data_IF_134294118179
#
_entry.id   IF_134294118179
#
_cell.length_a   1.000
_cell.length_b   1.000
_cell.length_c   1.000
_cell.angle_alpha   90.00
_cell.angle_beta   90.00
_cell.angle_gamma   90.00
#
_symmetry.space_group_name_H-M   'P 1'
#
loop_
_entity.id
_entity.type
_entity.pdbx_description
1 polymer ?
#
# COMPACT_ATOMS: atom_id res chain seq x y z
N UNK A 1 -58.94 43.68 -41.76
CA UNK A 1 -58.82 42.54 -39.94
C UNK A 1 -57.27 42.46 -40.29
N UNK A 2 -56.64 42.94 -39.35
CA UNK A 2 -55.39 42.65 -38.78
C UNK A 2 -54.13 43.23 -37.66
N UNK A 3 -55.18 43.55 -36.67
CA UNK A 3 -54.99 43.59 -35.37
C UNK A 3 -53.92 42.62 -34.38
N UNK A 4 -53.53 41.22 -34.45
CA UNK A 4 -53.31 40.60 -33.75
C UNK A 4 -51.71 40.12 -33.93
N UNK A 5 -50.94 41.52 -35.10
CA UNK A 5 -49.65 41.28 -34.84
C UNK A 5 -48.74 42.07 -33.83
N UNK A 6 -49.46 42.63 -32.63
CA UNK A 6 -48.45 43.43 -31.88
C UNK A 6 -48.27 42.72 -30.79
N UNK A 7 -48.78 41.21 -30.30
CA UNK A 7 -48.69 40.70 -29.09
C UNK A 7 -47.80 39.77 -28.87
N UNK A 8 -46.82 39.66 -29.29
CA UNK A 8 -45.21 39.65 -29.02
C UNK A 8 -44.50 39.62 -27.94
N UNK A 9 -44.58 39.42 -26.46
CA UNK A 9 -43.60 39.72 -25.86
C UNK A 9 -42.28 39.50 -26.25
N UNK A 10 -41.44 40.67 -25.72
CA UNK A 10 -39.88 40.88 -25.75
C UNK A 10 -39.28 39.20 -25.53
N UNK A 11 -38.74 38.78 -26.12
CA UNK A 11 -38.11 37.52 -26.27
C UNK A 11 -36.86 38.14 -25.15
N UNK A 12 -36.85 37.46 -24.10
CA UNK A 12 -36.04 37.48 -22.79
C UNK A 12 -34.91 36.62 -23.09
N UNK A 13 -34.13 37.24 -24.23
CA UNK A 13 -32.79 36.70 -24.10
C UNK A 13 -32.18 36.46 -22.53
N UNK A 14 -32.23 34.82 -22.33
CA UNK A 14 -31.78 34.09 -21.69
C UNK A 14 -30.36 34.21 -21.79
N UNK A 15 -29.57 35.42 -21.35
CA UNK A 15 -28.18 35.70 -20.85
C UNK A 15 -27.64 34.24 -20.37
N UNK A 16 -27.72 32.78 -21.10
CA UNK A 16 -27.25 31.35 -20.13
C UNK A 16 -25.83 32.07 -20.42
N UNK A 17 -24.84 33.18 -19.71
CA UNK A 17 -23.83 32.88 -19.16
C UNK A 17 -23.66 31.77 -18.83
N UNK A 18 -22.91 30.77 -19.41
CA UNK A 18 -22.01 29.72 -18.82
C UNK A 18 -20.54 30.11 -18.45
N UNK A 19 -20.99 30.44 -16.96
CA UNK A 19 -19.96 30.87 -16.28
C UNK A 19 -19.67 29.04 -16.17
N UNK A 20 -18.16 28.87 -17.51
CA UNK A 20 -17.25 27.84 -17.01
C UNK A 20 -17.00 28.13 -15.93
N UNK A 21 -17.40 27.83 -14.45
CA UNK A 21 -16.23 28.21 -13.43
C UNK A 21 -14.96 26.76 -14.22
N UNK A 22 -14.15 27.20 -14.35
CA UNK A 22 -13.00 26.30 -14.56
C UNK A 22 -12.52 25.92 -12.88
N UNK A 23 -13.01 24.56 -12.66
CA UNK A 23 -12.70 23.76 -11.35
C UNK A 23 -11.35 23.46 -11.80
N UNK A 24 -10.96 23.75 -11.23
CA UNK A 24 -9.12 23.25 -11.41
C UNK A 24 -9.43 21.78 -11.55
N UNK A 25 -8.52 21.19 -12.40
CA UNK A 25 -8.14 19.78 -12.41
C UNK A 25 -7.59 19.14 -11.63
N UNK A 26 -8.43 18.31 -11.14
CA UNK A 26 -7.47 17.34 -9.61
C UNK A 26 -8.33 17.42 -8.41
N UNK A 27 -9.44 18.25 -8.55
CA UNK A 27 -10.22 18.23 -6.85
C UNK A 27 -10.90 17.28 -6.95
N UNK A 28 -11.03 16.55 -7.56
CA UNK A 28 -12.55 15.64 -7.04
C UNK A 28 -11.38 14.19 -7.53
N UNK A 29 -12.27 13.36 -6.60
CA UNK A 29 -12.11 11.90 -6.86
C UNK A 29 -13.04 11.32 -6.94
N UNK A 30 -13.32 10.04 -7.94
CA UNK A 30 -14.53 9.04 -8.13
C UNK A 30 -13.74 8.00 -7.44
N UNK A 31 -14.73 7.17 -6.33
CA UNK A 31 -14.41 6.04 -5.65
C UNK A 31 -14.83 5.25 -6.76
N UNK A 32 -13.80 4.30 -6.78
CA UNK A 32 -14.09 3.32 -8.07
C UNK A 32 -15.27 1.77 -7.50
N UNK A 33 -15.18 2.21 -5.95
CA UNK A 33 -16.07 0.87 -5.40
C UNK A 33 -17.37 1.43 -6.00
N UNK A 34 -18.22 2.64 -4.96
CA UNK A 34 -19.43 3.38 -5.10
C UNK A 34 -19.62 4.27 -5.84
N UNK A 35 -18.77 4.77 -7.07
CA UNK A 35 -18.98 5.82 -7.77
C UNK A 35 -19.01 7.37 -7.48
N UNK A 36 -18.97 7.11 -6.26
CA UNK A 36 -19.17 8.77 -5.58
C UNK A 36 -18.33 9.55 -5.80
N UNK A 37 -18.60 10.69 -6.07
CA UNK A 37 -17.31 12.14 -6.14
C UNK A 37 -17.56 12.73 -5.16
N UNK A 38 -15.82 12.47 -4.80
CA UNK A 38 -15.62 12.99 -3.29
C UNK A 38 -14.50 14.26 -3.32
N UNK A 39 -14.51 15.01 -2.42
CA UNK A 39 -13.58 16.13 -2.76
C UNK A 39 -12.02 15.86 -2.41
N UNK A 40 -11.09 15.90 -3.20
CA UNK A 40 -10.06 15.17 -2.74
C UNK A 40 -9.31 15.62 -1.33
N UNK A 41 -9.38 16.65 -1.13
CA UNK A 41 -8.85 17.58 0.29
C UNK A 41 -9.84 16.48 1.54
N UNK A 42 -10.67 16.25 1.47
CA UNK A 42 -11.56 15.70 2.06
C UNK A 42 -11.39 13.76 2.29
N UNK A 43 -10.85 13.50 1.00
CA UNK A 43 -10.51 12.17 1.36
C UNK A 43 -8.92 11.92 1.55
N UNK A 44 -8.10 13.07 1.55
CA UNK A 44 -6.93 13.23 1.81
C UNK A 44 -7.24 12.95 3.99
N UNK A 45 -8.08 14.40 4.58
CA UNK A 45 -8.24 13.75 5.81
C UNK A 45 -8.50 12.96 6.37
N UNK A 46 -9.69 11.89 5.29
CA UNK A 46 -9.97 10.58 5.75
C UNK A 46 -9.24 9.71 5.49
N UNK A 47 -7.87 9.96 5.20
CA UNK A 47 -6.60 8.62 5.68
C UNK A 47 -7.06 7.98 4.05
N UNK A 48 -7.72 8.62 2.83
CA UNK A 48 -8.09 8.06 1.99
C UNK A 48 -9.01 7.05 1.73
N UNK A 49 -9.77 7.01 2.90
CA UNK A 49 -11.05 6.16 3.19
C UNK A 49 -11.85 6.92 2.58
N UNK A 50 -12.90 6.23 1.64
CA UNK A 50 -13.97 6.51 1.10
C UNK A 50 -15.51 6.95 1.68
N UNK A 51 -15.51 8.07 2.50
CA UNK A 51 -16.69 8.36 3.60
C UNK A 51 -18.12 7.64 2.87
N UNK A 52 -18.12 7.82 1.78
CA UNK A 52 -19.68 6.91 1.27
C UNK A 52 -19.67 5.77 2.12
N UNK A 53 -18.61 4.89 1.54
CA UNK A 53 -18.51 3.06 1.45
C UNK A 53 -17.56 2.75 1.83
N UNK A 54 -16.54 3.53 2.59
CA UNK A 54 -15.58 2.92 3.17
C UNK A 54 -14.33 2.19 2.23
N UNK A 55 -14.53 2.17 1.20
CA UNK A 55 -13.45 1.69 0.63
C UNK A 55 -12.03 2.67 0.57
N UNK A 56 -11.27 1.56 0.70
CA UNK A 56 -10.04 1.81 1.49
C UNK A 56 -8.64 2.47 -0.05
N UNK A 57 -8.69 3.45 -0.56
CA UNK A 57 -8.23 3.74 -2.19
C UNK A 57 -6.28 3.94 -1.36
N UNK A 58 -5.90 3.33 -2.58
CA UNK A 58 -4.43 3.17 -2.57
C UNK A 58 -3.40 4.61 -2.24
N UNK A 59 -2.71 4.38 -1.04
CA UNK A 59 -1.68 5.72 -0.52
C UNK A 59 -0.45 5.30 -0.59
N UNK A 60 0.32 6.31 -0.95
CA UNK A 60 1.81 6.53 -0.98
C UNK A 60 2.28 5.91 0.56
N UNK A 61 3.74 5.20 0.22
CA UNK A 61 4.34 5.21 1.66
C UNK A 61 4.84 6.06 2.46
N UNK A 62 4.84 7.46 1.68
CA UNK A 62 5.23 8.16 2.56
C UNK A 62 4.17 8.61 2.98
N UNK A 63 2.57 8.98 2.75
CA UNK A 63 1.72 9.02 3.61
C UNK A 63 1.42 8.49 4.58
N UNK A 64 1.38 7.15 4.40
CA UNK A 64 1.17 6.37 5.59
C UNK A 64 2.26 6.38 6.77
N UNK A 65 3.70 6.39 6.18
CA UNK A 65 4.78 6.51 7.28
C UNK A 65 4.53 7.55 8.10
N UNK A 66 3.40 9.09 7.48
CA UNK A 66 3.17 10.35 7.85
C UNK A 66 1.89 9.91 8.82
N UNK A 67 1.23 8.84 8.74
CA UNK A 67 0.15 8.65 9.36
C UNK A 67 0.38 8.17 10.70
N UNK A 68 1.40 7.23 10.64
CA UNK A 68 1.83 6.07 11.20
C UNK A 68 2.68 6.73 12.61
N UNK A 69 3.99 7.34 12.17
CA UNK A 69 4.53 7.57 13.00
C UNK A 69 4.41 9.15 12.99
N UNK A 70 5.22 9.59 15.00
CA UNK A 70 4.86 10.52 15.70
C UNK A 70 5.72 11.30 14.88
N UNK A 71 5.84 12.70 14.85
CA UNK A 71 6.77 14.04 14.01
C UNK A 71 7.57 14.40 15.53
N UNK A 72 8.77 15.23 15.38
CA UNK A 72 9.90 14.35 14.54
C UNK A 72 10.50 13.63 14.85
N UNK A 73 11.85 13.49 14.43
CA UNK A 73 12.64 12.42 14.60
C UNK A 73 12.59 11.16 14.15
N UNK A 74 12.10 11.24 12.57
CA UNK A 74 12.34 9.73 11.68
C UNK A 74 13.28 9.81 11.16
N UNK A 75 14.14 8.75 11.32
CA UNK A 75 15.21 8.35 10.58
C UNK A 75 15.51 6.93 9.51
N UNK A 76 15.48 7.33 8.34
CA UNK A 76 15.01 6.44 6.86
C UNK A 76 16.55 6.26 6.98
N UNK A 77 16.25 4.03 7.14
CA UNK A 77 17.62 3.31 6.67
C UNK A 77 17.25 2.92 5.54
N UNK A 78 18.82 2.80 5.01
CA UNK A 78 19.10 2.17 3.15
C UNK A 78 18.29 3.26 1.93
N UNK A 79 18.24 4.45 2.49
CA UNK A 79 17.78 4.91 1.62
C UNK A 79 18.47 5.29 0.35
N UNK A 80 19.94 5.18 0.60
CA UNK A 80 21.16 5.26 -0.86
C UNK A 80 21.50 3.60 -1.61
N UNK A 81 20.45 2.64 -1.35
CA UNK A 81 20.89 1.36 -1.64
C UNK A 81 19.74 1.57 -2.90
N UNK A 82 20.36 0.69 -4.17
CA UNK A 82 19.58 1.59 -5.58
C UNK A 82 19.68 -0.18 -6.29
N UNK A 83 18.38 -0.30 -6.87
CA UNK A 83 18.63 -1.76 -7.67
C UNK A 83 19.91 -1.52 -8.81
N UNK A 84 20.23 -2.69 -9.43
CA UNK A 84 20.50 -3.00 -10.41
C UNK A 84 20.08 -3.87 -11.64
N UNK A 85 20.73 -4.05 -12.68
CA UNK A 85 20.00 -4.46 -14.04
C UNK A 85 20.97 -5.76 -14.12
N UNK A 86 21.43 -6.37 -13.45
CA UNK A 86 22.10 -7.67 -13.23
C UNK A 86 22.09 -8.87 -14.43
N UNK A 87 20.38 -8.96 -15.08
CA UNK A 87 20.39 -9.67 -16.18
C UNK A 87 20.33 -8.88 -17.30
N UNK A 88 20.41 -7.77 -17.81
CA UNK A 88 19.87 -6.93 -18.84
C UNK A 88 18.93 -7.21 -19.19
N UNK A 89 17.83 -7.09 -18.14
CA UNK A 89 16.63 -7.58 -18.65
C UNK A 89 15.77 -6.79 -19.85
N UNK A 90 15.35 -7.22 -20.83
CA UNK A 90 14.22 -6.17 -21.74
C UNK A 90 13.33 -7.44 -22.18
N UNK A 91 12.07 -6.65 -22.10
CA UNK A 91 10.76 -7.17 -22.46
C UNK A 91 10.26 -5.86 -23.70
N UNK A 92 9.42 -5.07 -23.30
CA UNK A 92 8.64 -3.63 -24.36
C UNK A 92 9.40 -2.86 -23.80
N UNK A 93 10.55 -2.79 -22.48
CA UNK A 93 11.17 -1.85 -22.67
C UNK A 93 12.57 -2.66 -21.28
N UNK A 94 13.99 -2.11 -21.84
CA UNK A 94 14.88 -2.12 -20.81
C UNK A 94 14.40 -1.74 -19.51
N UNK A 95 14.78 -3.21 -18.64
CA UNK A 95 14.65 -2.84 -16.98
C UNK A 95 15.32 -1.87 -16.52
N UNK A 96 16.46 -1.21 -16.72
CA UNK A 96 17.34 0.06 -16.48
C UNK A 96 16.51 1.69 -16.82
N UNK A 97 15.84 1.67 -17.73
CA UNK A 97 14.91 2.21 -18.14
C UNK A 97 13.34 2.51 -17.53
N UNK A 98 13.18 1.37 -16.81
CA UNK A 98 11.73 1.76 -16.14
C UNK A 98 12.28 2.32 -14.56
N UNK A 99 13.55 1.23 -14.11
CA UNK A 99 14.12 2.00 -12.84
C UNK A 99 14.28 3.35 -13.21
N UNK A 100 14.56 3.73 -13.92
CA UNK A 100 15.46 5.42 -14.16
C UNK A 100 14.17 6.58 -14.08
N UNK A 101 12.97 5.75 -14.75
CA UNK A 101 11.55 6.55 -15.18
C UNK A 101 11.10 6.66 -13.76
N UNK A 102 10.92 5.00 -12.94
CA UNK A 102 9.94 5.27 -11.61
C UNK A 102 10.73 6.24 -10.71
N UNK A 103 12.17 5.83 -10.49
CA UNK A 103 12.96 6.79 -9.47
C UNK A 103 12.25 8.19 -10.01
N UNK A 104 12.66 8.83 -10.55
CA UNK A 104 12.53 10.23 -11.25
C UNK A 104 10.74 10.68 -11.31
N UNK A 105 10.08 9.36 -10.93
CA UNK A 105 8.68 10.02 -11.02
C UNK A 105 8.13 10.11 -9.74
N UNK A 106 8.84 9.43 -8.85
CA UNK A 106 8.17 8.87 -7.42
C UNK A 106 9.39 9.65 -6.17
N UNK A 107 10.27 10.20 -6.76
CA UNK A 107 11.72 10.49 -6.16
C UNK A 107 11.76 9.19 -4.79
N UNK A 108 11.89 8.11 -5.49
CA UNK A 108 12.31 7.22 -4.31
C UNK A 108 13.42 6.15 -5.30
N UNK A 109 13.95 5.57 -4.48
CA UNK A 109 14.72 4.50 -4.90
C UNK A 109 14.07 3.01 -5.12
N UNK A 110 13.41 2.56 -4.34
CA UNK A 110 12.95 1.11 -5.20
C UNK A 110 11.32 1.36 -4.28
N UNK A 111 11.12 0.16 -4.35
CA UNK A 111 9.44 -0.24 -3.49
C UNK A 111 9.42 -0.46 -1.63
N UNK A 112 10.53 0.11 -0.95
CA UNK A 112 10.18 -0.06 0.54
C UNK A 112 11.25 0.66 1.11
N UNK A 113 10.42 1.53 1.98
CA UNK A 113 11.03 2.00 2.74
C UNK A 113 11.13 2.02 4.24
N UNK A 114 12.12 2.29 4.67
CA UNK A 114 12.33 1.88 5.94
C UNK A 114 12.58 3.17 6.83
N UNK A 115 11.95 2.90 7.92
CA UNK A 115 12.61 4.06 8.96
C UNK A 115 12.28 3.70 10.16
N UNK A 116 12.71 4.07 11.15
CA UNK A 116 12.87 4.08 12.44
C UNK A 116 12.43 5.54 13.12
N UNK A 117 11.31 5.35 13.95
CA UNK A 117 10.50 5.88 14.72
C UNK A 117 9.54 5.57 15.87
N UNK A 118 8.30 6.65 16.17
CA UNK A 118 8.00 5.96 17.63
C UNK A 118 6.04 6.00 16.91
N UNK A 119 6.01 5.55 17.10
CA UNK A 119 3.84 5.19 17.69
C UNK A 119 3.65 5.79 18.91
N UNK A 120 2.72 6.81 18.91
CA UNK A 120 2.60 6.96 20.88
C UNK A 120 3.43 6.72 21.72
N UNK A 121 4.82 7.45 21.05
CA UNK A 121 6.05 7.56 22.17
C UNK A 121 7.06 6.14 22.11
N UNK A 122 6.31 5.10 21.17
CA UNK A 122 7.14 3.51 21.74
C UNK A 122 7.74 3.62 20.26
N UNK A 123 9.05 2.98 21.06
CA UNK A 123 9.84 3.01 19.84
C UNK A 123 9.55 2.04 18.95
N UNK A 124 9.51 2.11 17.19
CA UNK A 124 9.57 0.94 16.09
C UNK A 124 10.40 1.32 14.87
N UNK A 125 10.66 0.04 14.34
CA UNK A 125 10.86 0.18 12.98
C UNK A 125 10.08 0.00 12.05
N UNK A 126 8.98 0.87 10.61
CA UNK A 126 8.17 0.49 10.33
C UNK A 126 9.11 0.28 8.84
N UNK A 127 8.24 -0.44 8.27
CA UNK A 127 9.00 -1.03 6.84
C UNK A 127 8.11 -0.85 5.72
N UNK A 128 7.59 0.06 4.68
CA UNK A 128 6.26 0.44 4.22
C UNK A 128 6.46 0.35 2.71
N UNK A 129 5.85 -0.26 2.05
CA UNK A 129 5.65 -0.29 0.48
C UNK A 129 5.27 0.78 -0.49
N UNK A 130 5.94 1.00 -1.33
CA UNK A 130 5.38 1.91 -2.12
C UNK A 130 4.84 1.15 -3.58
N UNK A 131 3.47 0.90 -3.51
CA UNK A 131 2.78 0.60 -4.67
C UNK A 131 2.73 0.65 -5.79
N UNK A 132 3.53 2.15 -6.04
CA UNK A 132 3.32 2.92 -7.59
C UNK A 132 5.22 2.46 -7.80
N UNK A 133 6.00 2.40 -7.53
CA UNK A 133 6.91 1.41 -7.93
C UNK A 133 7.05 0.29 -8.33
N UNK A 134 6.73 0.43 -9.24
CA UNK A 134 6.50 -1.07 -10.37
C UNK A 134 5.40 -2.12 -9.57
N UNK A 135 4.46 -1.68 -9.03
CA UNK A 135 3.51 -2.81 -8.23
C UNK A 135 4.04 -3.28 -7.00
N UNK A 136 5.33 -2.41 -6.41
CA UNK A 136 5.58 -2.55 -5.04
C UNK A 136 6.35 -4.16 -4.95
N UNK A 137 6.73 -4.11 -6.52
CA UNK A 137 7.37 -5.69 -6.68
C UNK A 137 8.31 -5.66 -5.73
N UNK A 138 8.90 -7.15 -5.16
CA UNK A 138 10.08 -7.24 -4.72
C UNK A 138 11.23 -7.55 -5.04
N UNK A 139 12.37 -7.16 -5.11
CA UNK A 139 13.56 -7.12 -5.76
C UNK A 139 14.61 -7.51 -4.51
N UNK A 140 16.02 -7.46 -5.37
CA UNK A 140 16.93 -7.20 -4.38
C UNK A 140 17.45 -6.43 -3.56
N UNK A 141 16.72 -4.94 -3.21
CA UNK A 141 16.58 -4.34 -2.85
C UNK A 141 15.61 -4.00 -1.59
N UNK A 142 14.41 -4.08 -2.09
CA UNK A 142 13.28 -4.65 -1.40
C UNK A 142 13.88 -5.48 -0.47
N UNK A 143 14.36 -6.72 -0.17
CA UNK A 143 14.98 -7.98 0.54
C UNK A 143 15.79 -7.62 1.31
N UNK A 144 17.17 -6.95 0.82
CA UNK A 144 18.02 -5.85 1.44
C UNK A 144 17.91 -5.33 2.32
N UNK A 145 16.38 -4.34 1.92
CA UNK A 145 16.36 -3.11 2.90
C UNK A 145 15.37 -3.53 4.31
N UNK A 146 14.53 -4.59 4.13
CA UNK A 146 13.70 -5.40 5.03
C UNK A 146 14.98 -6.60 6.31
N UNK A 147 16.09 -6.71 5.82
CA UNK A 147 16.99 -7.58 6.43
C UNK A 147 17.28 -6.21 7.41
N UNK A 148 17.62 -5.15 6.44
CA UNK A 148 18.04 -3.66 7.42
C UNK A 148 17.07 -2.96 8.14
N UNK A 149 16.05 -3.55 8.39
CA UNK A 149 15.02 -3.08 8.82
C UNK A 149 14.55 -4.05 9.86
N UNK A 150 15.00 -5.55 10.21
CA UNK A 150 15.05 -6.09 11.06
C UNK A 150 16.15 -6.15 12.07
N UNK A 151 17.69 -5.86 10.84
CA UNK A 151 18.43 -5.87 12.02
C UNK A 151 18.68 -4.37 13.04
N UNK A 152 18.05 -3.32 12.43
CA UNK A 152 17.99 -2.10 13.23
C UNK A 152 16.59 -2.17 14.65
N UNK A 153 15.45 -3.16 14.16
CA UNK A 153 14.40 -3.27 15.49
C UNK A 153 15.49 -4.15 16.50
N UNK A 154 16.38 -5.30 16.24
CA UNK A 154 17.02 -5.86 17.26
C UNK A 154 18.22 -5.02 17.88
N UNK A 155 18.59 -4.04 16.93
CA UNK A 155 19.35 -3.44 17.65
C UNK A 155 18.86 -2.28 18.09
N UNK A 156 17.68 -1.98 18.25
CA UNK A 156 16.52 -0.75 18.81
C UNK A 156 16.32 -1.70 20.03
N UNK A 157 16.10 -2.53 19.95
CA UNK A 157 15.11 -3.56 21.15
C UNK A 157 13.85 -3.22 20.45
N UNK A 158 13.50 -2.81 20.01
CA UNK A 158 11.82 -2.40 19.45
C UNK A 158 11.17 -3.34 18.42
N UNK A 159 9.62 -3.05 18.20
CA UNK A 159 8.68 -3.95 17.46
C UNK A 159 9.65 -3.84 15.73
N UNK A 160 9.27 -4.49 14.51
CA UNK A 160 9.11 -4.44 13.89
C UNK A 160 7.90 -4.52 13.14
N UNK A 161 7.87 -3.94 12.24
CA UNK A 161 5.89 -3.59 11.38
C UNK A 161 6.39 -3.48 10.34
N UNK A 162 5.97 -4.46 9.62
CA UNK A 162 5.60 -4.21 7.66
C UNK A 162 4.43 -3.46 7.32
N UNK A 163 4.46 -2.51 6.96
CA UNK A 163 2.74 -2.58 5.72
C UNK A 163 3.37 -2.98 4.30
N UNK A 164 2.73 -3.77 3.95
CA UNK A 164 2.77 -4.83 2.25
C UNK A 164 2.33 -4.30 1.39
N UNK A 165 2.39 -3.86 0.49
CA UNK A 165 1.34 -3.58 -0.76
C UNK A 165 2.16 -3.95 -2.15
N UNK A 166 1.76 -5.03 -2.37
CA UNK A 166 2.79 -5.84 -3.34
C UNK A 166 1.87 -6.67 -4.58
N UNK A 167 2.30 -6.37 -5.66
CA UNK A 167 1.93 -7.88 -6.83
C UNK A 167 2.97 -8.87 -6.82
N UNK A 168 3.86 -8.77 -6.34
CA UNK A 168 4.63 -10.00 -5.60
C UNK A 168 6.52 -9.93 -6.00
N UNK A 169 7.13 -11.10 -6.50
CA UNK A 169 8.59 -10.99 -6.96
C UNK A 169 8.55 -10.40 -8.10
N UNK A 170 9.77 -9.48 -7.80
CA UNK A 170 10.05 -8.16 -9.56
C UNK A 170 10.80 -9.72 -10.40
N UNK A 171 9.66 -9.36 -11.59
CA UNK A 171 10.04 -10.52 -12.74
C UNK A 171 11.28 -10.01 -13.40
N UNK A 172 11.86 -8.73 -13.51
CA UNK A 172 13.12 -8.60 -13.88
C UNK A 172 14.39 -9.07 -13.43
N UNK A 173 13.97 -8.85 -11.94
CA UNK A 173 15.51 -9.88 -11.38
C UNK A 173 15.11 -11.21 -11.34
N UNK A 174 14.48 -12.15 -11.67
CA UNK A 174 14.51 -13.22 -12.40
C UNK A 174 14.51 -14.15 -10.99
N UNK A 175 15.38 -15.03 -10.74
CA UNK A 175 16.14 -16.03 -9.90
C UNK A 175 16.36 -15.50 -8.17
N UNK A 176 17.04 -13.96 -8.65
CA UNK A 176 17.64 -13.11 -7.48
C UNK A 176 16.35 -12.47 -6.71
N UNK A 177 15.22 -12.07 -7.44
CA UNK A 177 13.61 -11.72 -6.53
C UNK A 177 13.33 -13.06 -5.56
N UNK A 178 13.01 -13.85 -6.64
CA UNK A 178 12.65 -15.33 -5.57
C UNK A 178 13.32 -15.66 -4.47
N UNK A 179 15.01 -15.30 -4.58
CA UNK A 179 16.06 -15.22 -3.45
C UNK A 179 16.03 -14.58 -2.13
N UNK A 180 14.93 -13.41 -2.44
CA UNK A 180 14.49 -12.65 -1.43
C UNK A 180 13.56 -13.14 -0.48
N UNK A 181 12.87 -13.95 -1.02
CA UNK A 181 11.98 -15.10 -0.24
C UNK A 181 12.77 -15.60 0.93
N UNK A 182 13.57 -16.15 1.08
CA UNK A 182 14.49 -17.18 1.25
C UNK A 182 15.29 -16.28 2.68
N UNK A 183 15.60 -14.91 1.72
CA UNK A 183 16.19 -14.09 2.53
C UNK A 183 15.85 -13.82 3.65
N UNK A 184 14.64 -12.38 3.47
CA UNK A 184 14.30 -11.96 4.63
C UNK A 184 13.37 -13.24 5.12
N UNK A 185 12.47 -14.48 5.05
CA UNK A 185 12.40 -15.27 5.76
C UNK A 185 13.90 -15.79 6.95
N UNK A 186 15.11 -15.49 6.51
CA UNK A 186 15.88 -16.34 7.36
C UNK A 186 16.01 -14.93 8.73
N UNK A 187 15.92 -13.91 8.13
CA UNK A 187 15.87 -12.76 8.72
C UNK A 187 15.22 -12.88 10.02
N UNK A 188 13.80 -12.89 9.58
CA UNK A 188 12.56 -13.26 10.29
C UNK A 188 12.77 -14.48 11.26
N UNK A 189 13.66 -15.67 10.94
CA UNK A 189 14.05 -16.78 12.09
C UNK A 189 14.96 -15.62 13.49
N UNK A 190 15.66 -15.00 12.55
CA UNK A 190 17.03 -14.30 13.59
C UNK A 190 16.11 -13.50 14.30
N UNK A 191 14.96 -12.41 14.37
CA UNK A 191 14.62 -11.92 14.99
C UNK A 191 13.57 -12.69 16.03
N UNK A 192 13.20 -13.18 15.62
CA UNK A 192 11.94 -14.44 16.55
C UNK A 192 12.53 -15.03 17.62
N UNK A 193 14.45 -14.99 17.25
CA UNK A 193 15.03 -15.53 18.48
C UNK A 193 15.80 -14.21 19.86
N UNK A 194 15.34 -13.36 19.55
CA UNK A 194 14.92 -11.89 20.20
C UNK A 194 13.54 -11.65 20.93
N UNK A 195 12.77 -12.39 20.64
CA UNK A 195 11.30 -12.05 20.91
C UNK A 195 10.83 -10.99 20.99
N UNK A 196 11.25 -9.92 20.30
CA UNK A 196 10.49 -9.03 19.84
C UNK A 196 9.48 -9.03 18.68
N UNK A 197 8.26 -8.52 19.16
CA UNK A 197 7.38 -8.42 18.03
C UNK A 197 7.62 -8.37 16.74
N UNK A 198 7.10 -8.86 15.79
CA UNK A 198 6.29 -8.86 14.30
C UNK A 198 5.22 -8.75 13.79
N UNK A 199 4.51 -7.50 13.49
CA UNK A 199 3.24 -6.82 13.14
C UNK A 199 3.40 -6.86 11.64
N UNK A 200 2.60 -7.74 11.05
CA UNK A 200 2.89 -7.66 9.11
C UNK A 200 0.82 -6.85 9.06
N UNK A 201 1.03 -6.05 8.28
CA UNK A 201 -0.14 -5.12 7.58
C UNK A 201 -0.29 -5.55 6.21
N UNK A 202 -1.14 -6.15 5.84
CA UNK A 202 -1.21 -6.11 4.06
C UNK A 202 -2.39 -5.62 3.58
N UNK A 203 -2.18 -4.66 2.64
CA UNK A 203 -3.18 -3.28 2.25
C UNK A 203 -3.29 -4.16 0.94
N UNK A 204 -4.05 -3.50 0.02
CA UNK A 204 -4.81 -3.88 -1.19
C UNK A 204 -3.88 -3.14 -2.73
N UNK A 205 -2.64 -4.47 -2.92
CA UNK A 205 -3.08 -5.63 -2.97
C UNK A 205 -1.80 -6.74 -2.13
N UNK A 206 -1.87 -7.85 -1.52
CA UNK A 206 -0.68 -8.38 -1.07
C UNK A 206 -0.49 -9.31 -1.58
N UNK A 207 0.22 -9.54 -2.41
CA UNK A 207 0.06 -10.86 -3.69
C UNK A 207 1.67 -11.31 -3.64
N UNK A 208 1.64 -13.01 -4.25
CA UNK A 208 2.97 -13.24 -5.09
C UNK A 208 3.68 -13.73 -4.17
N UNK A 209 4.99 -13.53 -3.96
CA UNK A 209 6.60 -13.39 -3.32
C UNK A 209 6.51 -13.19 -1.82
N UNK A 210 5.94 -11.74 -2.34
CA UNK A 210 5.67 -10.94 -0.86
C UNK A 210 4.36 -11.75 0.09
N UNK A 211 3.33 -11.91 0.20
CA UNK A 211 2.69 -13.23 0.55
C UNK A 211 2.90 -14.33 1.20
N UNK A 212 4.15 -14.81 0.12
CA UNK A 212 4.49 -16.42 0.32
C UNK A 212 5.75 -16.31 1.45
N UNK A 213 6.16 -15.24 1.96
CA UNK A 213 7.20 -14.96 2.66
C UNK A 213 7.50 -13.88 3.81
N UNK A 214 7.63 -12.57 3.87
CA UNK A 214 7.39 -12.26 5.48
C UNK A 214 6.36 -11.45 5.78
N UNK A 215 5.16 -11.15 4.53
CA UNK A 215 4.18 -10.58 4.43
C UNK A 215 3.17 -11.31 5.79
N UNK A 216 3.03 -13.06 5.28
CA UNK A 216 2.31 -13.59 6.05
C UNK A 216 3.37 -14.18 7.25
N UNK A 217 4.29 -13.86 7.93
CA UNK A 217 5.19 -14.15 8.35
C UNK A 217 5.13 -13.74 9.98
N UNK A 218 3.97 -12.34 10.05
CA UNK A 218 4.02 -11.73 11.54
C UNK A 218 3.94 -12.76 12.70
N UNK A 219 3.78 -11.98 13.90
CA UNK A 219 3.19 -12.77 15.08
C UNK A 219 1.85 -12.45 14.78
N UNK A 220 1.46 -11.24 14.54
CA UNK A 220 0.07 -10.68 14.60
C UNK A 220 0.32 -10.17 12.87
N UNK A 221 -0.53 -10.64 12.03
CA UNK A 221 -1.21 -10.08 10.81
C UNK A 221 -2.25 -9.66 10.67
N UNK A 222 -2.43 -8.06 10.15
CA UNK A 222 -3.15 -7.40 10.05
C UNK A 222 -3.92 -6.99 9.03
N UNK A 223 -5.14 -6.62 8.35
CA UNK A 223 -5.40 -6.59 7.02
C UNK A 223 -6.17 -5.36 6.94
N UNK A 224 -6.08 -4.38 5.78
CA UNK A 224 -6.84 -3.54 5.89
C UNK A 224 -8.42 -4.51 5.11
N UNK A 225 -9.55 -3.41 5.53
CA UNK A 225 -10.90 -4.20 5.06
C UNK A 225 -10.95 -3.88 3.40
N UNK A 226 -11.60 -5.53 2.68
CA UNK A 226 -11.98 -5.67 1.63
C UNK A 226 -10.15 -5.95 0.44
N UNK A 227 -9.08 -5.58 1.23
CA UNK A 227 -7.68 -5.73 0.58
C UNK A 227 -7.63 -7.33 0.25
N UNK A 228 -6.98 -7.49 -1.35
CA UNK A 228 -6.80 -8.47 -1.93
C UNK A 228 -5.46 -9.04 -1.57
N UNK A 229 -5.84 -10.33 -0.94
CA UNK A 229 -4.28 -10.69 -0.35
C UNK A 229 -4.31 -12.41 -0.59
N UNK A 230 -2.98 -12.75 -1.21
CA UNK A 230 -3.31 -14.37 -2.04
C UNK A 230 -2.03 -14.35 -2.26
N UNK A 231 -1.46 -15.67 -3.32
CA UNK A 231 -0.72 -15.93 -3.81
C UNK A 231 -0.81 -15.63 -5.25
N UNK A 232 -1.24 -16.74 -6.06
CA UNK A 232 -1.79 -16.28 -7.31
C UNK A 232 -2.90 -15.15 -7.41
N UNK A 233 -2.96 -14.44 -8.29
CA UNK A 233 -4.04 -13.48 -8.21
C UNK A 233 -5.41 -14.39 -9.26
N UNK A 234 -6.15 -13.99 -8.70
CA UNK A 234 -8.03 -14.52 -9.06
C UNK A 234 -7.65 -14.69 -10.28
N UNK A 235 -7.76 -14.23 -11.36
CA UNK A 235 -7.77 -14.26 -12.71
C UNK A 235 -6.90 -15.51 -13.55
N UNK A 236 -5.67 -15.52 -12.69
CA UNK A 236 -4.42 -16.65 -13.03
C UNK A 236 -4.51 -18.24 -12.11
N UNK A 237 -5.48 -18.40 -11.19
CA UNK A 237 -6.72 -19.03 -10.83
C UNK A 237 -7.59 -19.48 -11.84
N UNK A 238 -8.61 -18.62 -12.03
CA UNK A 238 -10.01 -18.86 -12.72
C UNK A 238 -9.56 -19.58 -14.34
N UNK A 239 -8.27 -19.06 -15.21
CA UNK A 239 -8.38 -19.63 -16.13
C UNK A 239 -7.21 -20.48 -16.05
N UNK A 240 -7.05 -21.14 -15.03
CA UNK A 240 -5.61 -22.35 -14.92
C UNK A 240 -6.93 -23.41 -14.29
N UNK A 241 -7.68 -23.52 -13.11
CA UNK A 241 -8.15 -24.59 -12.85
C UNK A 241 -10.03 -24.65 -13.78
N UNK A 242 -10.26 -23.33 -14.71
CA UNK A 242 -11.11 -23.11 -15.19
C UNK A 242 -12.66 -23.28 -14.61
N UNK A 243 -12.60 -23.04 -13.24
CA UNK A 243 -13.77 -22.64 -12.67
C UNK A 243 -13.63 -21.49 -11.80
N UNK A 244 -15.14 -21.39 -11.90
CA UNK A 244 -15.04 -19.82 -10.83
C UNK A 244 -15.12 -20.03 -9.61
N UNK A 245 -14.50 -18.65 -8.94
CA UNK A 245 -14.07 -18.57 -7.52
C UNK A 245 -15.33 -18.31 -6.55
N UNK A 246 -15.44 -18.40 -5.20
CA UNK A 246 -16.23 -18.38 -4.57
C UNK A 246 -16.45 -16.57 -4.29
N UNK A 247 -17.59 -16.21 -4.04
CA UNK A 247 -17.97 -14.71 -3.87
C UNK A 247 -16.46 -14.10 -2.39
N UNK A 248 -15.91 -13.08 -2.45
CA UNK A 248 -15.26 -12.67 -1.80
C UNK A 248 -13.83 -13.50 -1.83
N UNK A 249 -13.60 -14.55 -2.28
CA UNK A 249 -12.47 -15.19 -2.72
C UNK A 249 -10.71 -14.08 -1.88
N UNK A 250 -9.81 -14.43 -1.82
CA UNK A 250 -8.41 -14.00 -1.38
C UNK A 250 -8.90 -12.12 -0.55
N UNK A 251 -10.04 -12.03 -0.36
CA UNK A 251 -10.53 -10.82 0.59
C UNK A 251 -10.50 -10.84 1.97
N UNK A 252 -9.79 -9.76 2.64
CA UNK A 252 -9.34 -9.83 4.16
C UNK A 252 -10.54 -10.50 4.84
N UNK A 253 -11.88 -10.19 4.57
CA UNK A 253 -12.60 -10.95 5.38
C UNK A 253 -13.23 -12.53 5.20
N UNK A 254 -12.57 -12.88 3.71
CA UNK A 254 -12.96 -14.43 3.52
C UNK A 254 -11.43 -15.04 3.97
N UNK A 255 -10.46 -14.17 4.55
CA UNK A 255 -9.08 -15.05 4.79
C UNK A 255 -9.25 -14.89 6.53
N UNK A 256 -9.55 -13.69 7.32
CA UNK A 256 -10.32 -13.89 8.49
C UNK A 256 -11.25 -14.69 8.68
N UNK A 257 -11.89 -15.49 7.94
CA UNK A 257 -13.08 -16.17 8.04
C UNK A 257 -12.94 -17.56 8.34
N UNK A 258 -11.19 -18.18 7.28
CA UNK A 258 -10.37 -18.69 7.08
C UNK A 258 -9.29 -19.20 8.29
N UNK A 259 -9.09 -18.39 9.51
CA UNK A 259 -8.19 -18.07 9.65
C UNK A 259 -6.48 -17.99 9.26
N UNK A 260 -6.49 -17.58 8.40
CA UNK A 260 -5.23 -16.95 7.54
C UNK A 260 -4.87 -15.81 8.02
N UNK A 261 -5.11 -14.77 8.75
CA UNK A 261 -5.00 -13.36 9.13
C UNK A 261 -5.99 -13.31 10.87
N UNK A 262 -5.61 -12.32 11.47
CA UNK A 262 -5.59 -12.81 12.67
C UNK A 262 -6.24 -11.47 13.34
N UNK A 263 -6.68 -10.09 12.59
CA UNK A 263 -7.99 -8.73 12.47
C UNK A 263 -8.06 -8.31 11.20
N UNK A 264 -8.54 -7.54 11.01
CA UNK A 264 -9.11 -6.49 9.97
C UNK A 264 -9.27 -5.12 10.44
N UNK A 265 -8.49 -4.25 10.40
CA UNK A 265 -8.65 -2.96 11.10
C UNK A 265 -8.95 -1.71 10.14
N UNK A 266 -9.67 -0.86 10.33
CA UNK A 266 -9.77 0.69 9.29
C UNK A 266 -8.62 0.95 9.49
N UNK A 267 -7.83 1.93 8.51
CA UNK A 267 -6.89 2.16 8.01
C UNK A 267 -6.40 3.61 9.29
N UNK A 268 -7.87 3.94 9.71
CA UNK A 268 -8.15 5.20 10.53
C UNK A 268 -7.81 4.76 11.51
N UNK A 269 -7.91 3.53 12.01
CA UNK A 269 -7.30 3.14 13.83
C UNK A 269 -6.39 2.21 13.66
N UNK A 270 -5.43 1.94 12.58
CA UNK A 270 -4.52 0.88 12.84
C UNK A 270 -3.68 1.62 13.96
N UNK A 271 -2.77 2.88 13.62
CA UNK A 271 -1.93 3.70 14.80
C UNK A 271 -2.11 3.25 16.18
N UNK A 272 -3.57 3.17 16.66
CA UNK A 272 -3.83 3.15 17.76
C UNK A 272 -3.62 1.48 18.20
N UNK A 273 -4.21 0.95 17.15
CA UNK A 273 -4.53 -0.61 17.75
C UNK A 273 -2.60 -1.35 17.62
N UNK A 274 -1.96 -0.18 16.66
CA UNK A 274 -0.68 -0.90 16.97
C UNK A 274 0.31 -0.47 18.05
N UNK A 275 -0.35 0.66 18.92
CA UNK A 275 0.34 1.26 20.32
C UNK A 275 0.01 0.49 21.36
N UNK A 276 -1.58 -0.32 20.84
CA UNK A 276 -2.22 -1.54 22.01
C UNK A 276 -1.92 -2.56 21.69
N UNK A 277 -1.35 -3.32 20.75
CA UNK A 277 -0.87 -4.45 20.07
C UNK A 277 0.35 -4.04 20.85
N UNK A 278 1.36 -3.27 20.50
CA UNK A 278 2.93 -3.15 20.99
C UNK A 278 3.53 -3.22 22.32
N UNK A 279 2.53 -2.41 23.30
CA UNK A 279 2.11 -2.63 24.43
C UNK A 279 2.09 -3.42 25.05
N UNK A 280 1.25 -4.57 24.30
CA UNK A 280 0.87 -5.58 25.47
C UNK A 280 1.89 -6.87 25.00
N UNK A 281 2.58 -7.10 23.96
CA UNK A 281 3.32 -7.81 23.54
C UNK A 281 5.19 -7.90 23.63
N UNK A 282 5.13 -6.34 24.26
CA UNK A 282 6.76 -6.12 25.10
C UNK A 282 6.81 -5.70 25.90
N UNK A 283 6.65 -7.04 26.55
CA UNK A 283 6.75 -7.01 28.51
C UNK A 283 8.10 -6.16 28.80
N UNK A 284 7.74 -5.45 29.35
CA UNK A 284 9.39 -4.60 29.69
C UNK A 284 10.50 -5.33 30.75
#
# INVERSE_FOLDING_TARGET
MSWLKNVIPPKIKRIVGKVRKNIPEGLWHKCPACQTVLYKTDLEKNMQVCSNCGFHNRISARDRIAMLLDTPNQIEHGNKIKPTDPLSFNDTKPYKERLNSTQKELDENDALIVVEGKIESIPVVLAVFEFKFMGGSMGSVVGEKFVLAVDTAIKNKCALICVAASGGARMQEGLISLMQMAKTSAALTKFSSYKLPFISILSDPTMGGVSASFAMLGDIIIAEPKALIGFAGPRVIESTVREKLPEGFQRAEFLLEHGVIDMIVDRRQIRKSLAELITHLNPN
#
